data_IF_526045911760
#
_entry.id   IF_526045911760
#
_cell.length_a   1.000
_cell.length_b   1.000
_cell.length_c   1.000
_cell.angle_alpha   90.00
_cell.angle_beta   90.00
_cell.angle_gamma   90.00
#
_symmetry.space_group_name_H-M   'P 1'
#
loop_
_entity.id
_entity.type
_entity.pdbx_description
1 polymer ?
#
# COMPACT_ATOMS: atom_id res chain seq x y z
N UNK A 1 -30.65 -20.04 17.42
CA UNK A 1 -29.28 -20.39 17.17
C UNK A 1 -28.68 -19.54 15.61
N UNK A 2 -27.80 -19.54 15.66
CA UNK A 2 -26.89 -18.40 14.34
C UNK A 2 -26.79 -19.25 13.30
N UNK A 3 -27.58 -19.16 11.95
CA UNK A 3 -26.40 -19.92 10.94
C UNK A 3 -25.09 -19.90 10.77
N UNK A 4 -24.43 -20.86 11.07
CA UNK A 4 -23.00 -20.82 10.10
C UNK A 4 -23.03 -20.20 8.87
N UNK A 5 -22.66 -19.20 8.74
CA UNK A 5 -22.43 -18.11 6.98
C UNK A 5 -21.31 -19.10 6.84
N UNK A 6 -21.26 -19.85 5.53
CA UNK A 6 -20.65 -20.45 4.77
C UNK A 6 -20.20 -19.69 3.96
N UNK A 7 -18.51 -19.59 3.32
CA UNK A 7 -17.98 -18.58 2.44
C UNK A 7 -17.05 -18.93 1.67
N UNK A 8 -16.89 -19.35 0.64
CA UNK A 8 -15.94 -20.14 -0.03
C UNK A 8 -14.91 -19.02 -1.12
N UNK A 9 -13.75 -19.33 -1.14
CA UNK A 9 -12.67 -18.34 -1.89
C UNK A 9 -12.16 -19.37 -2.67
N UNK A 10 -11.22 -18.90 -3.86
CA UNK A 10 -10.70 -19.32 -4.87
C UNK A 10 -9.34 -18.75 -4.96
N UNK A 11 -8.89 -19.51 -4.31
CA UNK A 11 -7.14 -19.27 -4.42
C UNK A 11 -6.78 -19.24 -5.32
N UNK A 12 -6.99 -19.55 -6.98
CA UNK A 12 -6.47 -18.95 -7.89
C UNK A 12 -6.91 -17.22 -8.52
N UNK A 13 -7.77 -16.81 -7.99
CA UNK A 13 -8.33 -15.28 -8.16
C UNK A 13 -9.05 -14.67 -7.27
N UNK A 14 -9.08 -15.42 -5.82
CA UNK A 14 -9.84 -14.51 -4.89
C UNK A 14 -11.09 -14.56 -4.66
N UNK A 15 -12.36 -14.89 -6.20
CA UNK A 15 -13.50 -14.75 -6.25
C UNK A 15 -14.16 -15.65 -5.17
N UNK A 16 -15.04 -14.94 -4.04
CA UNK A 16 -15.51 -15.36 -3.24
C UNK A 16 -17.41 -15.81 -3.35
N UNK A 17 -17.92 -16.81 -2.75
CA UNK A 17 -19.10 -17.32 -3.55
C UNK A 17 -19.55 -17.93 -2.09
N UNK A 18 -20.86 -17.92 -1.80
CA UNK A 18 -22.03 -18.72 -0.57
C UNK A 18 -22.12 -20.06 -0.41
N UNK A 19 -21.83 -20.05 -2.15
CA UNK A 19 -21.81 -21.84 -2.28
C UNK A 19 -20.57 -22.38 -3.01
N UNK A 20 -20.38 -23.97 -2.14
CA UNK A 20 -19.34 -24.54 -3.13
C UNK A 20 -20.15 -24.46 -4.88
N UNK A 21 -19.18 -24.34 -6.04
CA UNK A 21 -19.72 -24.96 -7.13
C UNK A 21 -18.65 -25.48 -7.70
N UNK A 22 -17.40 -25.86 -7.90
CA UNK A 22 -16.58 -27.02 -8.18
C UNK A 22 -15.54 -26.25 -8.64
N UNK A 23 -16.42 -25.65 -9.86
CA UNK A 23 -15.68 -24.63 -10.96
C UNK A 23 -15.66 -22.93 -10.67
N UNK A 24 -14.95 -22.65 -10.56
CA UNK A 24 -14.95 -21.02 -9.86
C UNK A 24 -14.94 -20.23 -11.57
N UNK A 25 -16.29 -19.41 -11.48
CA UNK A 25 -16.91 -18.34 -12.43
C UNK A 25 -16.27 -17.11 -12.92
N UNK A 26 -14.99 -16.86 -11.82
CA UNK A 26 -14.04 -15.68 -12.42
C UNK A 26 -13.38 -16.37 -13.53
N UNK A 27 -12.18 -17.40 -12.68
CA UNK A 27 -11.24 -17.76 -13.53
C UNK A 27 -11.41 -19.06 -14.44
N UNK A 28 -12.42 -19.62 -14.23
CA UNK A 28 -12.59 -20.94 -14.95
C UNK A 28 -12.03 -22.09 -14.43
N UNK A 29 -11.36 -22.14 -13.34
CA UNK A 29 -10.29 -23.33 -12.90
C UNK A 29 -11.50 -24.11 -11.64
N UNK A 30 -10.90 -25.31 -11.83
CA UNK A 30 -11.63 -26.45 -11.11
C UNK A 30 -11.01 -26.56 -9.99
N UNK A 31 -11.52 -26.88 -8.66
CA UNK A 31 -11.26 -27.80 -7.64
C UNK A 31 -10.36 -26.16 -6.86
N UNK A 32 -10.00 -25.27 -7.40
CA UNK A 32 -9.60 -24.30 -6.29
C UNK A 32 -10.17 -23.53 -5.60
N UNK A 33 -11.68 -23.83 -5.20
CA UNK A 33 -12.39 -23.39 -4.47
C UNK A 33 -12.40 -23.65 -2.90
N UNK A 34 -12.20 -23.08 -1.89
CA UNK A 34 -11.97 -23.59 -0.81
C UNK A 34 -12.49 -22.65 0.13
N UNK A 35 -13.17 -23.69 1.43
CA UNK A 35 -14.30 -23.14 2.32
C UNK A 35 -13.23 -22.12 3.78
N UNK A 36 -13.85 -20.93 3.20
CA UNK A 36 -12.98 -20.01 4.93
C UNK A 36 -13.92 -20.28 5.96
N UNK A 37 -12.76 -20.34 6.91
CA UNK A 37 -13.00 -20.79 8.48
C UNK A 37 -13.72 -19.87 8.59
N UNK A 38 -14.60 -19.79 10.12
CA UNK A 38 -15.23 -18.57 10.51
C UNK A 38 -14.11 -17.24 10.75
N UNK A 39 -13.27 -17.72 11.59
CA UNK A 39 -12.27 -16.70 11.71
C UNK A 39 -11.48 -15.87 10.37
N UNK A 40 -11.71 -16.18 9.44
CA UNK A 40 -11.31 -15.91 7.96
C UNK A 40 -12.30 -15.05 7.73
N UNK A 41 -13.27 -15.30 7.95
CA UNK A 41 -14.68 -14.90 7.49
C UNK A 41 -14.99 -13.13 8.16
N UNK A 42 -14.23 -13.95 9.48
CA UNK A 42 -14.13 -12.44 10.47
C UNK A 42 -13.48 -11.21 9.95
N UNK A 43 -12.23 -11.61 9.87
CA UNK A 43 -11.03 -10.57 9.47
C UNK A 43 -11.53 -10.08 7.78
N UNK A 44 -12.13 -11.06 7.21
CA UNK A 44 -12.18 -10.32 5.76
C UNK A 44 -13.22 -9.07 6.23
N UNK A 45 -14.37 -9.11 6.64
CA UNK A 45 -15.25 -7.94 7.42
C UNK A 45 -14.60 -7.13 8.15
N UNK A 46 -13.74 -7.14 8.93
CA UNK A 46 -12.86 -6.46 9.42
C UNK A 46 -12.05 -5.28 8.74
N UNK A 47 -11.85 -6.14 7.75
CA UNK A 47 -10.60 -5.28 6.47
C UNK A 47 -11.66 -4.52 5.63
N UNK A 48 -12.96 -5.05 5.31
CA UNK A 48 -13.35 -4.48 4.39
C UNK A 48 -14.31 -3.02 5.13
N UNK A 49 -14.38 -3.25 6.06
CA UNK A 49 -15.43 -1.86 6.66
C UNK A 49 -14.44 -0.95 7.05
N UNK A 50 -13.06 -1.40 6.65
CA UNK A 50 -11.90 -0.13 6.97
C UNK A 50 -11.24 0.56 5.51
N UNK A 51 -12.20 0.15 4.63
CA UNK A 51 -11.82 0.68 3.11
C UNK A 51 -12.16 1.75 2.95
N UNK A 52 -13.37 2.39 3.71
CA UNK A 52 -14.04 3.70 4.44
C UNK A 52 -13.08 4.81 4.24
N UNK A 53 -12.18 4.79 4.39
CA UNK A 53 -11.22 6.10 4.53
C UNK A 53 -10.37 6.60 3.23
N UNK A 54 -10.97 7.31 2.66
CA UNK A 54 -11.02 7.92 1.88
C UNK A 54 -9.72 8.76 1.73
N UNK A 55 -8.70 8.53 1.76
CA UNK A 55 -7.27 8.49 1.17
C UNK A 55 -7.16 7.59 -0.10
N UNK A 56 -6.77 8.60 -1.22
CA UNK A 56 -6.56 8.78 -2.58
C UNK A 56 -5.95 7.21 -2.79
N UNK A 57 -6.50 5.75 -2.99
CA UNK A 57 -5.66 4.46 -2.91
C UNK A 57 -5.38 4.38 -4.76
N UNK A 58 -4.04 4.66 -4.91
CA UNK A 58 -3.28 5.08 -6.19
C UNK A 58 -4.13 3.37 -6.78
N UNK A 59 -4.77 3.10 -7.72
CA UNK A 59 -5.28 2.44 -8.69
C UNK A 59 -4.25 1.70 -8.60
N UNK A 60 -4.25 -0.21 -8.93
CA UNK A 60 -3.31 -0.61 -9.44
C UNK A 60 -3.62 -0.51 -11.12
N UNK A 61 -2.38 -0.02 -11.84
CA UNK A 61 -1.68 -0.30 -13.28
C UNK A 61 -0.77 -0.80 -13.53
N UNK A 62 -0.42 -1.77 -14.66
CA UNK A 62 0.65 -2.24 -15.00
C UNK A 62 1.75 -1.71 -15.33
N UNK A 63 2.86 -1.92 -14.92
CA UNK A 63 4.06 -1.35 -15.30
C UNK A 63 4.59 -0.88 -16.52
N UNK A 64 3.89 -1.07 -17.78
CA UNK A 64 3.82 -0.39 -19.22
C UNK A 64 3.17 0.80 -19.34
N UNK A 65 2.07 1.11 -17.92
CA UNK A 65 1.50 2.00 -18.17
C UNK A 65 1.58 3.10 -16.85
N UNK A 66 2.94 3.02 -15.99
CA UNK A 66 2.93 3.70 -15.59
C UNK A 66 3.76 5.31 -15.89
N UNK A 67 3.58 6.13 -15.48
CA UNK A 67 4.27 7.47 -16.41
C UNK A 67 4.95 7.70 -15.41
N UNK A 68 5.99 8.60 -16.11
CA UNK A 68 7.30 9.14 -14.86
C UNK A 68 7.05 10.56 -14.55
N UNK A 69 6.52 10.45 -13.28
CA UNK A 69 6.22 11.88 -12.45
C UNK A 69 7.54 12.82 -12.40
N UNK A 70 7.47 13.89 -13.46
CA UNK A 70 8.56 15.23 -13.18
C UNK A 70 7.80 16.08 -12.05
N UNK A 71 8.81 15.27 -10.84
CA UNK A 71 8.37 16.06 -9.55
C UNK A 71 9.63 17.56 -9.54
N UNK A 72 8.81 18.59 -9.32
CA UNK A 72 9.41 19.59 -9.21
C UNK A 72 10.11 19.70 -7.78
N UNK A 73 11.55 20.30 -7.39
CA UNK A 73 12.14 19.79 -6.22
C UNK A 73 12.62 21.63 -6.08
N UNK A 74 12.50 21.86 -4.62
CA UNK A 74 13.52 22.36 -4.39
C UNK A 74 14.89 22.60 -3.78
N UNK A 75 15.51 23.34 -4.20
CA UNK A 75 16.99 23.48 -3.43
C UNK A 75 17.12 23.88 -2.08
N UNK A 76 17.75 23.06 -1.31
CA UNK A 76 17.97 22.69 0.12
C UNK A 76 18.99 24.01 0.42
N UNK A 77 19.81 24.75 -0.31
CA UNK A 77 20.76 25.69 0.02
C UNK A 77 22.28 24.70 -0.23
N UNK A 78 22.25 23.21 -0.01
CA UNK A 78 23.38 22.84 0.23
C UNK A 78 23.75 21.74 -1.09
N UNK A 79 24.66 21.84 -1.73
CA UNK A 79 24.93 21.07 -2.58
C UNK A 79 25.23 19.55 -2.63
N UNK A 80 25.34 19.48 -1.72
CA UNK A 80 25.96 17.86 -1.02
C UNK A 80 24.28 17.29 -0.63
N UNK A 81 23.55 18.06 0.12
CA UNK A 81 22.72 17.40 0.41
C UNK A 81 21.36 17.72 -0.82
N UNK A 82 21.53 18.39 -1.95
CA UNK A 82 20.52 18.31 -2.65
C UNK A 82 20.94 16.88 -3.60
N UNK A 83 22.81 16.84 -3.85
CA UNK A 83 23.20 15.37 -4.02
C UNK A 83 22.35 14.51 -3.61
N UNK A 84 22.22 14.45 -2.60
CA UNK A 84 21.93 12.99 -1.40
C UNK A 84 20.38 12.91 -1.49
N UNK A 85 19.63 13.98 -1.39
CA UNK A 85 18.33 13.87 -1.99
C UNK A 85 17.91 13.55 -3.34
N UNK A 86 18.30 13.59 -4.22
CA UNK A 86 18.40 13.09 -5.60
C UNK A 86 17.88 14.57 -6.26
N UNK A 87 18.45 15.78 -6.00
CA UNK A 87 18.50 16.97 -6.74
C UNK A 87 17.62 17.79 -6.37
N UNK A 88 17.41 17.86 -4.61
CA UNK A 88 16.74 19.17 -3.71
C UNK A 88 15.35 17.87 -3.21
N UNK A 89 14.75 19.23 -2.16
CA UNK A 89 13.32 18.45 -1.40
C UNK A 89 12.48 18.59 -2.39
N UNK A 90 11.23 17.00 -2.21
CA UNK A 90 10.16 17.07 -2.85
C UNK A 90 9.00 17.58 -2.02
N UNK A 91 8.33 18.21 -2.66
CA UNK A 91 7.00 19.12 -1.50
C UNK A 91 6.22 17.91 -1.76
N UNK A 92 5.45 18.02 0.06
CA UNK A 92 4.84 16.82 0.42
C UNK A 92 5.32 15.52 0.30
N UNK A 93 6.92 15.38 0.42
CA UNK A 93 7.27 14.17 1.12
C UNK A 93 7.77 14.05 2.61
N UNK A 94 8.24 12.87 2.93
CA UNK A 94 8.66 13.20 4.40
C UNK A 94 9.99 12.30 4.62
N UNK A 95 11.05 13.01 5.26
CA UNK A 95 12.34 12.66 4.59
C UNK A 95 12.83 12.34 6.18
N UNK A 96 13.50 11.36 6.36
CA UNK A 96 14.09 11.28 7.83
C UNK A 96 15.66 10.82 7.98
N UNK A 97 16.07 12.01 8.80
CA UNK A 97 17.01 12.82 9.29
C UNK A 97 18.09 11.79 10.03
N UNK A 98 18.41 10.28 9.85
CA UNK A 98 19.54 9.36 11.22
C UNK A 98 20.48 10.05 11.17
N UNK A 99 21.41 9.26 12.85
CA UNK A 99 22.68 9.38 13.13
C UNK A 99 23.03 9.71 14.32
N UNK A 100 24.12 9.26 14.71
CA UNK A 100 24.59 9.16 16.30
C UNK A 100 23.96 10.58 16.92
N UNK A 101 24.06 10.79 18.58
CA UNK A 101 23.83 11.75 19.27
C UNK A 101 24.80 12.55 18.78
N UNK A 102 24.70 13.95 18.88
CA UNK A 102 26.21 15.01 18.95
C UNK A 102 26.76 14.96 17.62
N UNK A 103 26.10 14.24 16.32
CA UNK A 103 26.48 14.08 14.86
C UNK A 103 26.33 15.62 14.04
N UNK A 104 25.44 16.64 14.68
CA UNK A 104 24.87 17.66 14.17
C UNK A 104 23.64 17.69 13.33
N UNK A 105 22.48 16.63 13.44
CA UNK A 105 21.58 16.66 12.62
C UNK A 105 20.74 17.91 13.37
N UNK A 106 20.26 18.51 13.57
CA UNK A 106 19.75 19.87 14.41
C UNK A 106 20.30 20.41 13.85
N UNK A 107 21.94 21.32 13.78
CA UNK A 107 22.41 22.15 13.35
C UNK A 107 22.58 21.83 11.75
N UNK A 108 22.34 20.60 11.17
CA UNK A 108 22.00 20.65 9.57
C UNK A 108 21.17 21.41 8.99
N UNK A 109 19.74 20.61 9.69
CA UNK A 109 18.08 20.86 9.44
C UNK A 109 18.08 22.65 9.84
N UNK A 110 18.78 23.36 10.92
CA UNK A 110 18.54 24.84 11.06
C UNK A 110 19.43 25.65 9.95
N UNK A 111 20.35 25.27 9.27
CA UNK A 111 21.04 25.95 8.24
C UNK A 111 20.67 25.73 6.99
N UNK A 112 19.55 24.84 6.44
CA UNK A 112 18.63 24.98 5.61
C UNK A 112 17.77 25.26 5.61
N UNK A 113 16.79 25.52 7.25
CA UNK A 113 15.44 26.30 7.38
C UNK A 113 15.43 27.96 7.45
N UNK A 114 17.24 28.08 7.43
CA UNK A 114 17.18 29.78 8.05
C UNK A 114 17.64 30.72 6.43
#
# INVERSE_FOLDING_TARGET
MAKKKTLFECQACGFQSPRWMGKCTSCNQWETMIELTTEQIKFLKETSSNSSSSSVLSKAKPITEIEEDNVTRFPSGSTELDLVLGGGIVPGSLTLIGGSPGIGKSTLLLKIAG
#
